data_IF_030852924894
#
_entry.id   IF_030852924894
#
_cell.length_a   1.000
_cell.length_b   1.000
_cell.length_c   1.000
_cell.angle_alpha   90.00
_cell.angle_beta   90.00
_cell.angle_gamma   90.00
#
_symmetry.space_group_name_H-M   'P 1'
#
loop_
_entity.id
_entity.type
_entity.pdbx_description
1 polymer ?
#
# COMPACT_ATOMS: atom_id res chain seq x y z
N UNK A 1 -38.21 -32.29 -13.53
CA UNK A 1 -38.63 -31.46 -12.30
C UNK A 1 -37.57 -30.40 -12.66
N UNK A 2 -36.96 -29.84 -13.56
CA UNK A 2 -35.51 -28.97 -14.03
C UNK A 2 -35.27 -27.73 -14.68
N UNK A 3 -36.53 -27.86 -15.49
CA UNK A 3 -36.75 -26.71 -16.63
C UNK A 3 -37.94 -25.66 -16.42
N UNK A 4 -37.52 -25.20 -14.51
CA UNK A 4 -38.79 -23.51 -14.22
C UNK A 4 -37.79 -22.81 -13.86
N UNK A 5 -37.05 -22.73 -13.34
CA UNK A 5 -35.95 -22.31 -12.56
C UNK A 5 -35.02 -21.17 -13.27
N UNK A 6 -35.08 -21.13 -14.60
CA UNK A 6 -34.22 -20.68 -15.80
C UNK A 6 -34.17 -19.06 -16.20
N UNK A 7 -35.82 -18.89 -15.81
CA UNK A 7 -36.51 -18.00 -16.32
C UNK A 7 -36.49 -16.85 -15.27
N UNK A 8 -36.59 -16.85 -14.28
CA UNK A 8 -36.38 -16.07 -13.27
C UNK A 8 -35.18 -15.19 -13.13
N UNK A 9 -33.93 -15.67 -13.56
CA UNK A 9 -32.47 -15.32 -13.23
C UNK A 9 -32.18 -13.91 -14.50
N UNK A 10 -32.73 -14.15 -15.16
CA UNK A 10 -32.57 -13.21 -16.25
C UNK A 10 -33.38 -11.78 -16.61
N UNK A 11 -34.79 -12.00 -15.86
CA UNK A 11 -35.72 -10.46 -15.34
C UNK A 11 -35.30 -9.90 -14.36
N UNK A 12 -34.37 -9.85 -13.41
CA UNK A 12 -33.20 -8.99 -12.69
C UNK A 12 -32.33 -8.11 -12.85
N UNK A 13 -31.62 -8.80 -13.78
CA UNK A 13 -30.38 -7.95 -14.61
C UNK A 13 -30.97 -6.71 -15.45
N UNK A 14 -32.12 -5.91 -15.92
CA UNK A 14 -32.57 -5.56 -16.56
C UNK A 14 -33.19 -4.23 -16.16
N UNK A 15 -32.93 -4.04 -14.43
CA UNK A 15 -34.03 -2.85 -13.99
C UNK A 15 -32.89 -2.25 -13.16
N UNK A 16 -31.93 -2.98 -12.76
CA UNK A 16 -30.82 -1.83 -12.02
C UNK A 16 -29.94 -1.13 -12.59
N UNK A 17 -29.90 -0.97 -13.85
CA UNK A 17 -28.83 -0.47 -14.80
C UNK A 17 -28.92 0.64 -15.01
N UNK A 18 -29.94 1.66 -14.70
CA UNK A 18 -30.20 2.70 -15.48
C UNK A 18 -30.26 4.14 -14.62
N UNK A 19 -30.00 3.71 -13.10
CA UNK A 19 -30.03 4.80 -11.67
C UNK A 19 -28.60 5.69 -12.01
N UNK A 20 -27.81 5.49 -12.01
CA UNK A 20 -26.48 5.76 -12.04
C UNK A 20 -26.02 6.70 -12.73
N UNK A 21 -26.48 6.16 -14.17
CA UNK A 21 -25.75 7.53 -15.53
C UNK A 21 -26.38 8.73 -15.44
N UNK A 22 -27.73 8.91 -15.01
CA UNK A 22 -28.34 10.18 -15.02
C UNK A 22 -28.08 10.88 -13.77
N UNK A 23 -27.04 10.59 -12.95
CA UNK A 23 -26.66 11.38 -12.06
C UNK A 23 -25.44 12.32 -11.52
N UNK A 24 -24.75 11.96 -12.46
CA UNK A 24 -23.29 12.42 -12.52
C UNK A 24 -23.34 13.54 -13.23
N UNK A 25 -24.10 13.99 -14.09
CA UNK A 25 -24.43 14.88 -15.26
C UNK A 25 -24.84 16.10 -14.39
N UNK A 26 -25.07 16.50 -13.15
CA UNK A 26 -25.52 17.36 -12.72
C UNK A 26 -24.56 17.80 -11.03
N UNK A 27 -23.74 17.30 -11.07
CA UNK A 27 -22.78 17.31 -10.32
C UNK A 27 -21.66 18.05 -10.53
N UNK A 28 -21.01 18.71 -9.38
CA UNK A 28 -19.93 19.34 -9.75
C UNK A 28 -18.26 18.02 -10.00
N UNK A 29 -17.72 17.83 -11.19
CA UNK A 29 -17.38 17.00 -11.79
C UNK A 29 -15.63 17.45 -11.34
N UNK A 30 -14.99 16.49 -10.72
CA UNK A 30 -13.39 16.58 -10.33
C UNK A 30 -12.76 16.18 -11.83
N UNK A 31 -11.74 17.13 -11.89
CA UNK A 31 -10.64 16.47 -12.80
C UNK A 31 -10.00 15.63 -12.34
N UNK A 32 -10.31 14.99 -13.57
CA UNK A 32 -9.47 13.78 -14.17
C UNK A 32 -8.23 13.04 -14.62
N UNK A 33 -7.28 12.56 -13.88
CA UNK A 33 -5.69 12.37 -14.81
C UNK A 33 -5.46 11.46 -14.17
N UNK A 34 -4.05 11.46 -14.92
CA UNK A 34 -2.84 10.34 -14.25
C UNK A 34 -1.88 11.07 -13.69
N UNK A 35 -1.36 10.55 -12.54
CA UNK A 35 0.05 11.07 -11.95
C UNK A 35 0.47 9.93 -11.50
N UNK A 36 1.79 9.63 -12.02
CA UNK A 36 2.77 8.94 -11.81
C UNK A 36 2.21 7.52 -11.71
N UNK A 37 1.60 7.26 -13.10
CA UNK A 37 0.78 6.35 -13.66
C UNK A 37 -0.81 5.70 -12.47
N UNK A 38 -0.53 6.83 -11.39
CA UNK A 38 -2.23 5.97 -10.72
C UNK A 38 -3.29 7.60 -11.58
N UNK A 39 -4.82 6.82 -11.29
CA UNK A 39 -5.39 7.30 -11.95
C UNK A 39 -6.11 8.78 -11.06
N UNK A 40 -6.11 9.39 -10.87
CA UNK A 40 -6.43 10.57 -9.86
C UNK A 40 -7.86 11.30 -10.07
N UNK A 41 -8.44 11.64 -9.40
CA UNK A 41 -9.68 12.53 -9.03
C UNK A 41 -9.68 13.99 -8.39
N UNK A 42 -9.04 14.99 -8.58
CA UNK A 42 -8.64 16.15 -8.45
C UNK A 42 -10.00 17.05 -8.01
N UNK A 43 -10.38 17.42 -6.79
CA UNK A 43 -11.82 17.68 -6.26
C UNK A 43 -10.83 18.96 -5.65
N UNK A 44 -9.84 19.96 -5.61
CA UNK A 44 -9.45 20.43 -4.70
C UNK A 44 -10.12 21.74 -4.96
N UNK A 45 -10.71 22.51 -3.73
CA UNK A 45 -11.07 23.63 -3.66
C UNK A 45 -12.40 23.79 -4.03
N UNK A 46 -13.40 23.10 -4.01
CA UNK A 46 -14.88 22.91 -5.17
C UNK A 46 -15.57 23.21 -4.49
N UNK A 47 -15.68 23.53 -3.05
CA UNK A 47 -17.01 23.70 -2.75
C UNK A 47 -18.03 22.72 -1.95
N UNK A 48 -17.25 21.53 -2.00
CA UNK A 48 -18.01 20.61 -1.58
C UNK A 48 -18.31 20.31 -0.11
N UNK A 49 -19.74 19.67 -0.19
CA UNK A 49 -19.93 19.60 1.57
C UNK A 49 -20.16 18.05 1.39
N UNK A 50 -20.27 17.29 0.52
CA UNK A 50 -20.22 15.56 1.09
C UNK A 50 -19.06 14.54 -0.28
N UNK A 51 -18.33 14.01 0.43
CA UNK A 51 -18.11 13.25 -0.60
C UNK A 51 -18.34 12.91 -2.27
N UNK A 52 -17.76 13.46 -2.97
CA UNK A 52 -18.39 12.67 -4.84
C UNK A 52 -18.66 11.55 -4.59
N UNK A 53 -20.00 11.52 -5.49
CA UNK A 53 -20.42 9.63 -5.79
C UNK A 53 -20.20 9.76 -6.92
N UNK A 54 -19.44 10.74 -7.91
CA UNK A 54 -19.60 10.09 -9.24
C UNK A 54 -17.66 10.62 -9.46
N UNK A 55 -16.72 9.56 -8.72
CA UNK A 55 -15.40 9.42 -9.20
C UNK A 55 -15.11 8.26 -10.21
N UNK A 56 -14.23 8.45 -10.85
CA UNK A 56 -14.10 6.86 -11.40
C UNK A 56 -13.92 5.80 -10.54
N UNK A 57 -14.56 4.77 -11.30
CA UNK A 57 -14.46 3.16 -10.11
C UNK A 57 -13.40 2.79 -9.70
N UNK A 58 -12.51 3.01 -10.68
CA UNK A 58 -10.79 2.48 -10.31
C UNK A 58 -9.89 3.86 -10.02
N UNK A 59 -10.50 5.13 -9.52
CA UNK A 59 -9.38 5.81 -8.74
C UNK A 59 -8.65 5.41 -7.69
N UNK A 60 -7.30 5.52 -7.66
CA UNK A 60 -6.77 5.16 -7.02
C UNK A 60 -6.22 6.89 -5.88
N UNK A 61 -5.98 8.08 -6.21
CA UNK A 61 -5.74 8.77 -6.05
C UNK A 61 -7.03 9.92 -5.58
N UNK A 62 -7.31 10.49 -4.51
CA UNK A 62 -8.18 11.43 -4.66
C UNK A 62 -8.46 12.85 -3.42
N UNK A 63 -7.76 13.55 -4.24
CA UNK A 63 -7.82 15.00 -3.64
C UNK A 63 -8.95 15.73 -3.11
N UNK A 64 -9.25 15.37 -2.28
CA UNK A 64 -10.52 16.31 -1.51
C UNK A 64 -10.42 17.64 -0.77
N UNK A 65 -8.61 18.19 -0.38
CA UNK A 65 -8.45 19.03 0.48
C UNK A 65 -9.29 20.31 -0.09
N UNK A 66 -9.13 21.42 1.03
CA UNK A 66 -9.81 22.82 0.76
C UNK A 66 -11.41 22.71 0.45
N UNK A 67 -12.26 21.88 1.04
CA UNK A 67 -13.68 21.73 0.81
C UNK A 67 -14.65 22.13 2.48
N UNK A 68 -15.74 21.54 2.51
CA UNK A 68 -16.39 21.99 3.41
C UNK A 68 -17.07 20.40 4.03
N UNK A 69 -16.48 19.58 3.45
CA UNK A 69 -17.00 17.79 3.80
C UNK A 69 -17.37 18.14 5.36
N UNK A 70 -18.37 17.54 6.04
CA UNK A 70 -18.59 17.35 6.76
C UNK A 70 -18.32 15.86 7.83
N UNK A 71 -18.89 14.56 6.51
CA UNK A 71 -18.88 13.72 6.90
C UNK A 71 -18.37 12.68 5.97
N UNK A 72 -17.77 11.65 6.45
CA UNK A 72 -17.26 10.74 5.25
C UNK A 72 -17.93 9.02 5.87
N UNK A 73 -18.75 8.56 5.36
CA UNK A 73 -19.80 7.62 5.42
C UNK A 73 -19.24 5.99 4.96
N UNK A 74 -19.32 4.81 5.59
CA UNK A 74 -19.15 3.91 5.22
C UNK A 74 -19.30 3.42 3.43
N UNK A 75 -20.51 3.85 3.02
CA UNK A 75 -20.87 3.85 1.38
C UNK A 75 -19.48 4.64 0.61
N UNK A 76 -19.22 6.01 1.01
CA UNK A 76 -18.27 6.87 0.20
C UNK A 76 -16.95 5.89 -0.09
N UNK A 77 -16.35 5.44 0.56
CA UNK A 77 -14.39 5.14 0.59
C UNK A 77 -15.29 3.36 0.12
N UNK A 78 -16.50 2.58 0.46
CA UNK A 78 -16.76 1.36 -0.56
C UNK A 78 -17.27 1.44 -1.36
N UNK A 79 -17.43 2.37 -1.93
CA UNK A 79 -17.69 2.41 -3.74
C UNK A 79 -16.66 2.81 -4.54
N UNK A 80 -15.45 3.21 -3.74
CA UNK A 80 -13.92 3.00 -4.25
C UNK A 80 -12.69 1.98 -3.69
N UNK A 81 -12.65 1.13 -3.96
CA UNK A 81 -12.08 0.19 -3.30
C UNK A 81 -10.69 0.18 -3.24
N UNK A 82 -10.04 1.02 -4.50
CA UNK A 82 -8.63 0.84 -5.22
C UNK A 82 -7.91 2.57 -4.91
N UNK A 83 -8.98 3.56 -3.84
CA UNK A 83 -8.29 4.33 -3.17
C UNK A 83 -7.08 3.49 -2.38
N UNK A 84 -5.66 4.43 -2.69
CA UNK A 84 -4.60 4.27 -2.16
C UNK A 84 -4.30 5.26 -1.61
N UNK A 85 -4.19 6.65 -2.22
CA UNK A 85 -4.11 7.82 -1.66
C UNK A 85 -5.66 8.89 -1.54
N UNK A 86 -5.84 8.94 -0.09
CA UNK A 86 -7.15 10.07 0.11
C UNK A 86 -6.61 11.38 0.91
N UNK A 87 -6.84 12.42 0.55
CA UNK A 87 -6.56 13.67 0.83
C UNK A 87 -7.63 14.65 1.25
N UNK A 88 -8.43 14.48 2.89
CA UNK A 88 -8.91 15.27 3.35
C UNK A 88 -8.83 16.62 3.97
N UNK A 89 -7.42 17.18 3.75
CA UNK A 89 -7.05 18.00 4.36
C UNK A 89 -8.08 19.54 4.34
N UNK A 90 -7.62 20.56 4.98
CA UNK A 90 -8.99 21.45 5.23
C UNK A 90 -10.21 21.18 5.08
N UNK A 91 -10.59 20.51 5.73
CA UNK A 91 -12.06 20.44 5.70
C UNK A 91 -12.97 20.39 6.93
N UNK A 92 -14.64 20.48 6.91
CA UNK A 92 -14.98 20.20 8.76
C UNK A 92 -15.44 18.84 8.89
N UNK A 93 -14.78 17.65 8.94
CA UNK A 93 -14.62 16.73 8.85
C UNK A 93 -14.95 16.67 10.45
N UNK A 94 -15.84 15.88 11.27
CA UNK A 94 -15.83 15.90 12.96
C UNK A 94 -16.15 14.62 13.82
N UNK A 95 -16.68 13.33 12.85
CA UNK A 95 -17.21 12.28 12.77
C UNK A 95 -16.48 11.19 11.65
N UNK A 96 -15.80 10.24 11.62
CA UNK A 96 -15.59 9.46 10.64
C UNK A 96 -16.49 8.25 11.62
N UNK A 97 -17.20 7.20 10.99
CA UNK A 97 -18.08 5.81 11.35
C UNK A 97 -16.48 5.14 11.85
N UNK A 98 -17.63 4.01 12.98
CA UNK A 98 -16.39 3.23 12.99
C UNK A 98 -15.92 1.77 12.03
N UNK A 99 -16.30 1.42 10.97
CA UNK A 99 -16.44 0.59 9.65
C UNK A 99 -15.90 1.17 8.78
N UNK A 100 -16.03 2.70 8.56
CA UNK A 100 -15.81 3.42 7.16
C UNK A 100 -14.42 2.60 6.66
N UNK A 101 -13.51 2.25 7.56
CA UNK A 101 -12.31 1.56 6.32
C UNK A 101 -12.20 0.58 5.96
N UNK A 102 -13.42 -0.60 7.29
CA UNK A 102 -13.56 -2.02 7.22
C UNK A 102 -12.87 -3.12 5.28
N UNK A 103 -13.15 -2.02 4.45
CA UNK A 103 -13.20 -2.82 3.15
C UNK A 103 -11.98 -2.28 2.09
N UNK A 104 -11.02 -0.83 3.10
CA UNK A 104 -9.97 -0.15 2.21
C UNK A 104 -8.47 -1.20 2.53
N UNK A 105 -8.88 -1.96 1.42
CA UNK A 105 -7.26 -2.75 1.69
C UNK A 105 -6.08 -1.99 0.80
N UNK A 106 -6.47 -0.98 0.39
CA UNK A 106 -5.29 -0.50 -1.07
C UNK A 106 -4.81 0.72 -0.29
N UNK A 107 -5.53 1.16 0.58
CA UNK A 107 -5.24 2.48 1.39
C UNK A 107 -3.57 2.61 2.08
N UNK A 108 -2.85 3.39 1.13
CA UNK A 108 -1.25 3.80 1.51
C UNK A 108 -1.48 5.29 2.41
N UNK A 109 -1.96 5.98 2.28
CA UNK A 109 -1.90 7.35 2.49
C UNK A 109 -3.03 8.07 2.77
N UNK A 110 -3.67 8.36 4.33
CA UNK A 110 -4.41 8.80 4.38
C UNK A 110 -4.01 10.72 5.12
N UNK A 111 -4.88 11.34 4.54
CA UNK A 111 -4.60 13.09 5.38
C UNK A 111 -5.79 13.22 5.40
N UNK A 112 -6.27 14.30 7.04
CA UNK A 112 -7.16 14.31 7.58
C UNK A 112 -6.99 15.41 8.31
N UNK A 113 -5.65 16.22 8.03
CA UNK A 113 -6.06 17.74 8.86
C UNK A 113 -6.23 18.08 8.67
N UNK A 114 -5.97 19.20 9.50
CA UNK A 114 -6.96 20.70 9.33
C UNK A 114 -8.50 19.81 9.64
N UNK A 115 -9.03 19.59 10.39
CA UNK A 115 -10.13 19.17 10.36
C UNK A 115 -10.76 19.36 12.17
N UNK A 116 -11.85 18.72 12.13
CA UNK A 116 -12.47 18.56 13.96
C UNK A 116 -12.70 17.23 13.95
N UNK A 117 -12.20 16.75 14.28
CA UNK A 117 -12.43 14.68 14.48
C UNK A 117 -12.02 15.03 16.56
N UNK A 118 -13.09 14.51 17.12
CA UNK A 118 -12.78 14.11 17.87
C UNK A 118 -12.32 13.03 18.32
N UNK A 119 -12.19 11.65 17.75
CA UNK A 119 -11.98 10.51 17.52
C UNK A 119 -11.70 9.82 15.86
N UNK A 120 -10.46 8.97 16.15
CA UNK A 120 -10.46 8.17 14.72
C UNK A 120 -11.28 6.63 15.10
N UNK A 121 -11.68 5.97 14.06
CA UNK A 121 -11.86 4.59 13.87
C UNK A 121 -10.72 3.99 14.55
N UNK A 122 -11.10 2.59 15.53
CA UNK A 122 -9.69 2.49 15.68
C UNK A 122 -9.12 0.98 14.76
N UNK A 123 -9.81 0.80 13.74
CA UNK A 123 -9.79 0.44 12.68
C UNK A 123 -8.63 0.50 11.71
N UNK A 124 -8.60 2.09 11.87
CA UNK A 124 -7.53 3.00 10.96
C UNK A 124 -5.95 2.47 11.24
N UNK A 125 -5.76 1.74 12.35
CA UNK A 125 -3.97 1.79 13.03
C UNK A 125 -4.32 -0.01 12.50
N UNK A 126 -5.60 -0.82 11.97
CA UNK A 126 -5.15 -2.22 11.61
C UNK A 126 -4.93 -2.15 10.17
N UNK A 127 -5.37 -0.95 9.65
CA UNK A 127 -4.65 -1.10 8.01
C UNK A 127 -3.78 -1.87 7.23
N UNK A 128 -4.05 -3.56 6.61
CA UNK A 128 -2.96 -3.59 5.82
C UNK A 128 -2.26 -2.67 5.27
N UNK A 129 -2.64 -1.78 4.88
CA UNK A 129 -1.54 -1.00 4.03
C UNK A 129 -1.40 0.50 4.40
N UNK A 130 -1.50 0.52 5.18
CA UNK A 130 -1.85 2.54 5.45
C UNK A 130 -0.70 2.51 6.13
N UNK A 131 0.73 3.19 5.26
CA UNK A 131 1.76 4.02 5.89
C UNK A 131 1.53 4.99 6.27
N UNK A 132 0.78 5.82 5.99
CA UNK A 132 1.22 7.44 6.06
C UNK A 132 -0.09 7.86 6.61
N UNK A 133 -0.28 8.71 7.60
CA UNK A 133 -1.86 8.83 8.36
C UNK A 133 -0.99 10.22 9.00
N UNK A 134 -1.90 11.52 8.42
CA UNK A 134 -1.79 12.82 9.13
C UNK A 134 -2.89 13.48 9.52
N UNK A 135 -3.10 13.53 10.70
CA UNK A 135 -4.29 14.48 12.02
C UNK A 135 -3.38 15.12 12.17
N UNK A 136 -2.64 15.91 11.89
CA UNK A 136 -2.69 17.58 12.73
C UNK A 136 -3.47 18.55 12.58
N UNK A 137 -3.61 19.53 13.22
CA UNK A 137 -4.58 20.45 13.55
C UNK A 137 -5.81 19.99 13.45
N UNK A 138 -6.19 18.66 14.21
CA UNK A 138 -7.88 18.14 15.01
C UNK A 138 -7.48 18.97 15.94
N UNK A 139 -7.74 20.03 16.70
CA UNK A 139 -8.35 20.33 17.87
C UNK A 139 -9.06 19.74 19.03
N UNK A 140 -8.70 19.04 20.00
CA UNK A 140 -9.58 17.66 20.69
C UNK A 140 -9.46 16.42 19.96
N UNK A 141 -8.45 16.21 19.36
CA UNK A 141 -8.82 14.17 19.39
C UNK A 141 -8.39 13.94 20.01
N UNK A 142 -8.89 12.91 20.17
CA UNK A 142 -8.33 11.96 21.64
C UNK A 142 -7.94 10.77 20.47
N UNK A 143 -6.58 10.91 20.37
CA UNK A 143 -5.86 9.78 19.42
C UNK A 143 -4.92 8.63 20.48
N UNK A 144 -5.08 8.46 21.69
CA UNK A 144 -4.51 7.77 22.92
C UNK A 144 -5.48 7.35 22.92
N UNK A 145 -7.00 7.59 23.39
CA UNK A 145 -7.93 6.84 23.46
C UNK A 145 -8.56 5.65 22.28
N UNK A 146 -8.19 6.39 20.89
CA UNK A 146 -8.42 6.01 19.56
C UNK A 146 -7.80 4.74 19.60
N UNK A 147 -6.34 4.67 20.23
CA UNK A 147 -4.75 3.49 19.79
C UNK A 147 -5.52 2.53 20.59
N UNK A 148 -6.21 2.91 22.57
CA UNK A 148 -6.40 2.24 22.79
C UNK A 148 -7.43 1.09 22.76
N UNK A 149 -8.54 1.98 22.17
CA UNK A 149 -9.84 1.33 21.21
C UNK A 149 -9.46 0.01 20.50
N UNK A 150 -7.76 0.53 19.56
CA UNK A 150 -7.41 -0.72 18.43
C UNK A 150 -6.55 -2.01 18.77
N UNK A 151 -5.96 -2.09 19.88
CA UNK A 151 -5.43 -2.99 20.44
C UNK A 151 -6.66 -4.38 21.13
N UNK A 152 -5.86 -5.40 20.77
CA UNK A 152 -4.10 -5.68 20.35
C UNK A 152 -4.26 -5.03 18.64
N UNK A 153 -3.33 -4.15 18.55
CA UNK A 153 -2.90 -3.98 17.36
C UNK A 153 -1.81 -4.98 16.32
N UNK A 154 -2.54 -6.08 15.93
CA UNK A 154 -1.75 -7.33 14.98
C UNK A 154 -0.74 -6.70 14.04
N UNK A 155 -1.56 -6.43 12.71
CA UNK A 155 -0.73 -5.67 11.62
C UNK A 155 -0.49 -4.43 10.79
N UNK A 156 -0.81 -3.68 12.36
CA UNK A 156 0.17 -2.08 11.22
C UNK A 156 1.04 -1.85 10.36
N UNK A 157 0.70 -1.09 9.12
CA UNK A 157 2.12 -1.16 8.80
C UNK A 157 2.49 0.31 8.45
N UNK A 158 1.90 1.13 9.96
CA UNK A 158 2.01 2.53 9.82
C UNK A 158 3.50 2.93 10.06
N UNK A 159 4.16 3.44 8.91
CA UNK A 159 5.66 3.90 9.21
C UNK A 159 5.73 5.47 9.51
N UNK A 160 4.56 6.22 9.24
CA UNK A 160 4.76 8.16 9.12
C UNK A 160 3.04 8.28 10.32
N UNK A 161 3.12 8.61 11.39
CA UNK A 161 1.90 8.90 12.03
C UNK A 161 2.09 10.89 12.26
N UNK A 162 1.21 11.55 11.83
CA UNK A 162 1.67 13.42 12.49
C UNK A 162 0.43 13.44 13.00
N UNK A 163 0.91 13.49 14.47
CA UNK A 163 -0.89 14.20 15.75
C UNK A 163 0.17 15.63 15.89
N UNK A 164 0.25 16.70 15.37
CA UNK A 164 1.19 17.98 15.85
C UNK A 164 -0.18 18.79 15.67
N UNK A 165 0.12 19.80 16.86
CA UNK A 165 -1.06 20.73 16.63
C UNK A 165 -2.66 19.58 16.98
N UNK A 166 -2.67 18.56 17.99
CA UNK A 166 -3.77 18.30 18.30
C UNK A 166 -4.08 19.15 20.02
N UNK A 167 -3.78 19.50 20.33
CA UNK A 167 -3.93 20.14 21.79
C UNK A 167 -4.31 21.80 21.76
N UNK A 168 -5.49 21.92 22.01
CA UNK A 168 -5.88 23.02 22.00
C UNK A 168 -5.18 24.10 22.99
N UNK A 169 -4.88 25.35 23.33
CA UNK A 169 -3.94 26.15 23.92
C UNK A 169 -4.79 26.43 25.44
N UNK A 170 -4.03 25.58 26.53
CA UNK A 170 -4.28 26.08 27.65
C UNK A 170 -4.73 24.42 28.27
N UNK A 171 -5.08 23.30 27.37
CA UNK A 171 -5.26 22.12 27.70
C UNK A 171 -4.30 21.27 27.42
N UNK A 172 -4.85 19.95 27.61
CA UNK A 172 -3.48 18.97 27.91
C UNK A 172 -4.03 17.61 27.24
N UNK A 173 -3.62 16.77 26.80
CA UNK A 173 -3.89 15.58 26.10
C UNK A 173 -3.01 14.05 26.59
N UNK A 174 -3.80 13.42 26.89
CA UNK A 174 -2.58 12.08 27.17
C UNK A 174 -1.85 12.00 25.74
N UNK A 175 -0.85 11.42 25.88
CA UNK A 175 0.24 10.98 24.97
C UNK A 175 -0.27 9.67 24.50
N UNK A 176 -0.15 9.08 23.33
CA UNK A 176 -0.90 8.03 22.77
C UNK A 176 0.13 6.88 23.37
N UNK A 177 -0.36 5.84 24.03
CA UNK A 177 0.44 3.94 24.17
C UNK A 177 0.14 3.52 22.62
N UNK A 178 1.18 3.14 22.12
CA UNK A 178 1.43 2.65 20.64
C UNK A 178 1.47 1.21 20.86
N UNK A 179 1.58 1.27 22.08
CA UNK A 179 2.42 -0.79 22.51
C UNK A 179 3.03 -1.01 22.18
N UNK A 180 2.75 -1.44 20.54
CA UNK A 180 4.28 -2.36 19.37
C UNK A 180 3.94 -1.60 18.11
N UNK A 181 4.19 -0.57 17.65
CA UNK A 181 4.32 -0.37 16.76
C UNK A 181 5.56 -0.38 15.87
N UNK A 182 5.99 -1.06 15.47
CA UNK A 182 7.50 -1.63 15.27
C UNK A 182 7.61 -1.42 13.77
N UNK A 183 7.32 -0.70 12.93
CA UNK A 183 7.33 -0.46 11.45
C UNK A 183 7.36 1.31 11.78
N UNK A 184 7.02 2.15 12.59
CA UNK A 184 6.85 3.11 13.08
C UNK A 184 7.81 4.20 12.84
N UNK A 185 8.28 4.78 12.03
CA UNK A 185 9.53 5.38 11.57
C UNK A 185 9.49 6.95 11.91
N UNK A 186 8.33 7.52 11.48
CA UNK A 186 8.17 8.76 11.93
C UNK A 186 6.96 9.27 12.55
N UNK A 187 7.50 10.30 13.95
CA UNK A 187 6.30 10.78 14.49
C UNK A 187 6.66 11.84 14.76
N UNK A 188 4.86 13.18 14.34
CA UNK A 188 5.25 14.14 14.99
C UNK A 188 3.81 14.78 15.73
N UNK A 189 5.11 15.02 16.79
CA UNK A 189 3.94 16.02 18.22
C UNK A 189 4.01 17.24 18.23
N UNK A 190 4.78 18.07 17.43
CA UNK A 190 4.93 19.18 17.34
C UNK A 190 4.07 19.94 17.74
N UNK A 191 4.06 20.94 19.17
CA UNK A 191 3.51 21.95 19.53
C UNK A 191 1.80 21.31 20.16
N UNK A 192 1.90 20.24 20.84
CA UNK A 192 1.23 19.33 21.37
C UNK A 192 1.58 19.59 23.06
N UNK A 193 0.45 19.76 24.00
CA UNK A 193 0.68 19.71 24.80
C UNK A 193 0.28 18.53 25.98
N UNK A 194 1.08 17.69 26.52
CA UNK A 194 0.77 16.28 27.24
C UNK A 194 0.63 16.24 28.55
N UNK A 195 -0.64 15.52 28.78
CA UNK A 195 -0.41 15.46 30.50
C UNK A 195 0.77 14.84 31.09
N UNK A 196 1.19 13.72 30.49
CA UNK A 196 2.36 13.01 31.05
C UNK A 196 3.46 12.62 30.02
N UNK A 197 4.48 12.38 30.36
CA UNK A 197 5.60 11.94 29.54
C UNK A 197 6.45 11.19 29.64
N UNK A 198 7.01 9.83 29.48
CA UNK A 198 7.96 8.92 30.34
C UNK A 198 8.63 8.04 29.07
N UNK A 199 9.53 7.35 29.50
CA UNK A 199 10.28 6.43 28.42
C UNK A 199 9.48 5.74 27.46
N UNK A 200 8.33 5.21 28.68
CA UNK A 200 7.62 3.85 28.94
C UNK A 200 6.99 4.35 27.01
N UNK A 201 6.74 5.31 27.00
CA UNK A 201 5.92 5.86 25.84
C UNK A 201 6.31 5.74 24.21
N UNK A 202 8.00 6.02 24.44
CA UNK A 202 9.07 5.71 23.43
C UNK A 202 9.35 4.09 23.46
N UNK A 203 8.87 3.27 24.59
CA UNK A 203 9.63 1.85 24.02
C UNK A 203 9.01 0.85 23.20
N UNK A 204 7.47 1.17 22.88
CA UNK A 204 6.75 0.88 21.61
C UNK A 204 7.13 1.27 20.24
N UNK A 205 7.97 2.13 20.44
CA UNK A 205 8.53 2.74 18.67
C UNK A 205 9.61 2.36 18.12
N UNK A 206 10.41 0.66 18.57
CA UNK A 206 11.36 0.30 18.17
C UNK A 206 12.05 0.88 16.67
N UNK A 207 11.64 1.63 15.81
CA UNK A 207 12.05 2.01 14.71
C UNK A 207 12.41 3.15 14.34
N UNK A 208 11.86 3.77 15.64
CA UNK A 208 11.56 5.59 15.57
C UNK A 208 13.26 5.81 15.00
N UNK A 209 12.41 6.82 13.62
CA UNK A 209 14.09 7.50 13.30
C UNK A 209 13.70 9.29 13.27
N UNK A 210 12.93 9.62 13.33
CA UNK A 210 12.67 11.19 13.67
C UNK A 210 11.37 11.25 14.32
N UNK A 211 11.75 12.08 15.45
CA UNK A 211 10.49 12.75 16.50
C UNK A 211 10.68 14.04 16.46
N UNK A 212 9.55 14.70 15.70
CA UNK A 212 9.53 15.93 15.54
C UNK A 212 8.65 16.58 16.42
N UNK A 213 9.10 17.40 17.59
CA UNK A 213 8.65 17.79 18.91
C UNK A 213 8.71 18.82 18.99
N UNK A 214 9.23 20.09 18.21
CA UNK A 214 9.11 21.29 18.45
C UNK A 214 8.07 22.04 18.95
N UNK A 215 8.10 22.72 20.33
CA UNK A 215 7.36 23.60 21.29
C UNK A 215 6.37 22.33 21.78
N UNK A 216 6.71 21.18 21.86
CA UNK A 216 6.03 19.65 22.51
C UNK A 216 6.34 20.20 24.39
N UNK A 217 5.33 20.01 24.80
CA UNK A 217 5.58 20.55 26.51
C UNK A 217 4.62 19.16 27.17
N UNK A 218 5.05 18.59 28.10
CA UNK A 218 4.72 17.68 28.83
C UNK A 218 4.63 17.84 30.56
N UNK A 219 4.11 17.38 31.52
CA UNK A 219 4.28 17.02 32.36
C UNK A 219 5.24 15.79 33.20
N UNK A 220 5.79 15.57 34.05
CA UNK A 220 6.55 14.30 34.24
C UNK A 220 6.33 13.90 35.63
N UNK A 221 6.59 12.40 36.01
CA UNK A 221 5.98 11.78 36.81
C UNK A 221 7.56 11.87 38.04
N UNK A 222 8.45 11.39 37.37
CA UNK A 222 10.23 11.92 38.41
C UNK A 222 10.39 13.04 37.65
N UNK A 223 10.69 14.27 38.30
CA UNK A 223 11.91 15.34 37.78
C UNK A 223 13.17 14.53 36.98
N UNK A 224 13.05 13.42 36.96
CA UNK A 224 14.45 13.42 35.96
C UNK A 224 14.16 12.14 34.34
N UNK A 225 12.52 11.84 34.52
CA UNK A 225 12.11 11.31 33.37
C UNK A 225 12.30 12.31 32.16
N UNK A 226 12.15 13.39 31.64
CA UNK A 226 12.85 14.05 30.88
C UNK A 226 14.17 14.00 30.15
N UNK A 227 15.07 13.77 31.43
CA UNK A 227 16.24 13.73 31.05
C UNK A 227 16.84 11.70 30.51
N UNK A 228 15.77 11.51 30.81
CA UNK A 228 16.17 9.80 30.62
C UNK A 228 15.34 9.76 29.01
N UNK A 229 13.91 10.44 28.66
CA UNK A 229 13.54 10.52 27.22
C UNK A 229 14.96 10.83 26.67
N UNK A 230 15.43 12.19 26.75
CA UNK A 230 16.24 12.92 26.02
C UNK A 230 17.54 11.66 25.72
N UNK A 231 18.25 10.68 26.88
CA UNK A 231 18.58 9.88 26.69
C UNK A 231 18.79 8.92 25.67
N UNK A 232 17.28 8.17 25.99
CA UNK A 232 17.08 7.14 25.31
C UNK A 232 16.79 7.63 23.85
N UNK A 233 15.98 8.67 23.70
CA UNK A 233 16.23 8.83 22.11
C UNK A 233 17.39 8.97 21.59
N UNK A 234 18.18 9.71 22.07
CA UNK A 234 19.48 10.12 21.38
C UNK A 234 20.86 8.76 21.41
N UNK A 235 20.52 7.90 22.21
CA UNK A 235 21.02 6.33 22.39
C UNK A 235 20.65 5.61 21.11
N UNK A 236 19.32 5.78 20.69
CA UNK A 236 18.92 5.28 19.59
C UNK A 236 19.03 5.89 18.06
N UNK A 237 19.77 7.01 18.50
CA UNK A 237 20.07 7.47 17.24
C UNK A 237 18.72 8.26 16.60
N UNK A 238 17.68 8.78 17.38
CA UNK A 238 16.22 9.49 16.62
C UNK A 238 16.54 10.72 16.63
N UNK A 239 16.12 11.04 15.35
CA UNK A 239 16.28 12.61 15.11
C UNK A 239 15.05 13.53 15.71
N UNK A 240 15.55 14.14 16.89
CA UNK A 240 14.73 15.07 17.58
C UNK A 240 15.63 16.70 18.28
N UNK A 241 14.76 16.99 18.74
CA UNK A 241 14.68 18.53 19.95
C UNK A 241 15.22 18.33 21.20
N UNK A 242 15.68 18.02 21.89
CA UNK A 242 16.11 18.25 23.25
C UNK A 242 15.08 18.44 23.88
N UNK A 243 14.04 17.79 24.45
CA UNK A 243 12.78 18.51 25.90
C UNK A 243 13.37 18.95 26.92
N UNK A 244 13.04 20.47 27.16
CA UNK A 244 13.13 21.08 27.79
C UNK A 244 13.25 20.55 29.46
N UNK A 245 14.21 20.28 30.38
CA UNK A 245 13.71 19.45 31.60
C UNK A 245 13.86 20.45 32.53
N UNK A 246 13.01 20.66 33.67
CA UNK A 246 13.07 21.15 35.08
C UNK A 246 14.27 21.52 35.56
N UNK A 247 14.48 20.01 36.28
CA UNK A 247 16.49 20.33 36.74
C UNK A 247 17.15 20.14 35.80
N UNK A 248 18.49 20.34 36.92
CA UNK A 248 19.53 20.58 36.03
C UNK A 248 19.98 18.57 35.75
N UNK A 249 21.26 18.54 35.00
CA UNK A 249 21.46 16.85 34.28
C UNK A 249 21.79 16.27 35.16
N UNK A 250 23.17 16.84 36.04
CA UNK A 250 23.81 16.53 36.99
C UNK A 250 22.68 15.81 38.07
N UNK A 251 21.40 16.09 38.53
CA UNK A 251 20.85 15.52 39.60
C UNK A 251 20.57 14.35 38.90
N UNK A 252 20.26 13.51 37.32
CA UNK A 252 20.01 12.70 37.22
C UNK A 252 20.66 11.66 36.75
N UNK A 253 22.00 12.04 36.30
CA UNK A 253 22.75 10.82 36.31
C UNK A 253 22.75 9.35 36.49
N UNK A 254 22.67 9.25 37.56
CA UNK A 254 22.28 8.07 38.33
C UNK A 254 21.44 7.19 38.28
N UNK A 255 20.30 7.81 37.88
CA UNK A 255 18.83 7.41 37.45
C UNK A 255 18.87 7.00 36.16
N UNK A 256 18.39 5.14 36.28
CA UNK A 256 18.20 4.29 34.99
C UNK A 256 17.08 4.18 34.30
N UNK A 257 17.26 3.79 33.27
CA UNK A 257 16.06 3.53 32.38
C UNK A 257 15.06 2.20 33.48
N UNK A 258 13.90 2.19 33.32
CA UNK A 258 13.45 1.11 33.70
C UNK A 258 13.65 0.02 33.09
N UNK A 259 13.54 -1.51 34.28
CA UNK A 259 13.58 -2.60 33.08
C UNK A 259 12.54 -2.71 32.54
N UNK A 260 11.32 -2.39 32.99
CA UNK A 260 10.11 -2.91 32.06
C UNK A 260 9.97 -2.27 30.68
N UNK A 261 10.56 -1.22 30.74
CA UNK A 261 10.45 -0.33 29.57
C UNK A 261 11.76 -0.27 28.57
N UNK A 262 13.21 -0.98 29.03
CA UNK A 262 13.70 -2.38 28.46
C UNK A 262 12.80 -3.44 27.83
N UNK A 263 12.65 -4.33 28.30
CA UNK A 263 11.92 -5.39 28.15
C UNK A 263 10.87 -5.09 27.04
N UNK A 264 9.93 -4.18 26.85
CA UNK A 264 8.53 -3.59 26.05
C UNK A 264 9.50 -3.07 24.70
N UNK A 265 10.80 -2.60 24.69
CA UNK A 265 11.34 -2.18 23.56
C UNK A 265 12.19 -3.59 23.28
N UNK A 266 12.95 -4.36 23.58
CA UNK A 266 13.43 -5.48 23.02
C UNK A 266 12.08 -6.36 22.69
N UNK A 267 10.38 -6.45 23.02
CA UNK A 267 9.62 -7.16 22.50
C UNK A 267 8.91 -6.34 21.19
N UNK A 268 9.29 -5.38 21.01
CA UNK A 268 8.91 -4.45 19.86
C UNK A 268 10.42 -4.82 18.60
N UNK A 269 11.18 -5.08 19.32
CA UNK A 269 12.64 -5.13 17.97
C UNK A 269 12.17 -6.71 17.73
N UNK A 270 12.05 -7.54 18.79
CA UNK A 270 11.49 -9.03 17.92
C UNK A 270 10.27 -8.63 17.19
N UNK A 271 9.56 -8.34 17.38
CA UNK A 271 8.05 -8.14 15.90
C UNK A 271 9.15 -7.56 14.95
N UNK A 272 9.90 -6.49 15.12
CA UNK A 272 10.29 -5.96 13.80
C UNK A 272 10.90 -6.65 12.62
N UNK A 273 12.29 -7.58 13.75
CA UNK A 273 13.11 -8.49 12.98
C UNK A 273 12.24 -9.63 12.34
N UNK A 274 10.88 -10.21 13.14
CA UNK A 274 10.06 -11.00 12.54
C UNK A 274 9.61 -10.98 11.38
N UNK A 275 9.02 -9.20 10.90
CA UNK A 275 8.69 -8.17 9.96
C UNK A 275 9.34 -8.57 8.77
N UNK A 276 10.68 -8.44 9.15
CA UNK A 276 11.93 -8.04 8.10
C UNK A 276 12.46 -9.25 7.80
N UNK A 277 12.12 -10.11 8.31
CA UNK A 277 12.26 -11.42 7.81
C UNK A 277 11.14 -12.08 6.94
N UNK A 278 10.10 -11.90 7.35
CA UNK A 278 8.76 -12.60 6.44
C UNK A 278 9.25 -11.73 5.00
N UNK A 279 9.74 -10.26 5.39
CA UNK A 279 9.23 -9.48 3.86
C UNK A 279 10.72 -9.97 2.98
N UNK A 280 11.84 -10.38 3.42
CA UNK A 280 13.38 -10.91 2.82
C UNK A 280 12.71 -12.30 2.50
N UNK A 281 11.91 -12.97 3.18
CA UNK A 281 11.26 -14.18 2.34
C UNK A 281 10.63 -14.30 0.96
N UNK A 282 9.54 -13.13 1.20
CA UNK A 282 8.92 -12.94 0.26
C UNK A 282 9.57 -12.49 -0.75
N UNK A 283 10.40 -11.44 -0.80
CA UNK A 283 11.54 -11.21 -1.87
C UNK A 283 12.25 -12.17 -2.42
N UNK A 284 13.02 -12.97 -1.49
CA UNK A 284 13.54 -14.31 -2.32
C UNK A 284 13.06 -14.66 -3.09
N UNK A 285 11.42 -15.32 -2.59
CA UNK A 285 10.51 -16.61 -3.17
C UNK A 285 10.00 -15.65 -4.91
N UNK A 286 10.04 -13.91 -4.79
CA UNK A 286 9.59 -13.92 -5.92
C UNK A 286 11.09 -13.91 -6.94
N UNK A 287 12.17 -14.07 -6.85
CA UNK A 287 13.27 -13.93 -7.69
C UNK A 287 13.54 -15.27 -7.66
N UNK A 288 12.98 -16.28 -6.86
CA UNK A 288 13.28 -18.18 -7.46
C UNK A 288 12.05 -17.54 -8.50
N UNK A 289 10.87 -17.09 -8.38
CA UNK A 289 9.58 -17.20 -9.60
C UNK A 289 10.15 -16.83 -10.55
N UNK A 290 10.97 -16.06 -10.60
CA UNK A 290 11.46 -15.20 -11.80
C UNK A 290 12.29 -16.10 -11.99
N UNK A 291 13.37 -16.51 -11.75
CA UNK A 291 14.31 -17.32 -12.63
C UNK A 291 13.55 -18.77 -13.18
N UNK A 292 12.69 -19.32 -12.22
CA UNK A 292 11.97 -20.70 -12.94
C UNK A 292 11.37 -20.40 -14.11
N UNK A 293 10.47 -19.08 -14.19
CA UNK A 293 10.10 -18.28 -15.18
C UNK A 293 11.10 -18.33 -16.53
N UNK A 294 12.89 -17.93 -15.98
CA UNK A 294 13.18 -17.90 -17.29
C UNK A 294 13.69 -18.87 -17.39
N UNK A 295 14.26 -19.82 -16.57
CA UNK A 295 14.08 -21.29 -17.18
C UNK A 295 12.83 -21.81 -18.26
N UNK A 296 12.18 -21.41 -17.53
CA UNK A 296 11.05 -22.28 -18.76
C UNK A 296 10.77 -21.55 -19.69
N UNK A 297 11.06 -20.11 -20.13
CA UNK A 297 10.97 -19.93 -21.23
C UNK A 297 12.26 -19.86 -22.34
N UNK A 298 13.59 -19.96 -21.79
CA UNK A 298 15.03 -20.67 -22.56
C UNK A 298 14.43 -22.05 -22.74
N UNK A 299 13.77 -22.85 -22.31
CA UNK A 299 13.87 -24.52 -22.47
C UNK A 299 12.37 -24.17 -23.75
N UNK A 300 11.52 -23.30 -23.63
CA UNK A 300 10.49 -23.24 -24.74
C UNK A 300 11.07 -22.96 -26.01
N UNK A 301 12.36 -21.94 -25.85
CA UNK A 301 13.27 -21.28 -26.91
C UNK A 301 14.13 -21.97 -27.85
N UNK A 302 14.80 -23.04 -26.73
CA UNK A 302 15.63 -23.91 -26.91
C UNK A 302 14.91 -25.46 -27.67
N UNK A 303 13.74 -25.47 -27.38
CA UNK A 303 12.59 -26.27 -28.23
C UNK A 303 12.38 -26.04 -29.64
N UNK A 304 11.50 -24.61 -29.50
CA UNK A 304 11.60 -23.77 -31.22
C UNK A 304 12.60 -23.77 -31.76
N UNK A 305 13.97 -23.03 -31.41
CA UNK A 305 15.04 -23.53 -32.13
C UNK A 305 15.42 -24.76 -32.86
N UNK A 306 15.38 -26.07 -32.09
CA UNK A 306 15.41 -27.39 -32.45
C UNK A 306 14.46 -27.82 -33.48
N UNK A 307 12.62 -27.33 -33.26
CA UNK A 307 12.22 -27.78 -34.24
C UNK A 307 12.04 -27.07 -35.50
N UNK A 308 12.73 -25.78 -35.46
CA UNK A 308 12.78 -24.93 -36.39
C UNK A 308 13.97 -25.37 -37.56
N UNK A 309 15.00 -26.20 -37.25
CA UNK A 309 15.88 -26.46 -37.79
C UNK A 309 15.50 -28.12 -37.97
N UNK A 310 15.12 -28.61 -37.50
CA UNK A 310 14.36 -29.78 -38.10
C UNK A 310 13.47 -29.99 -39.15
N UNK A 311 12.62 -28.88 -39.08
CA UNK A 311 12.04 -28.54 -40.08
C UNK A 311 12.59 -27.94 -41.51
N UNK A 312 13.65 -27.28 -41.45
CA UNK A 312 14.49 -26.72 -42.75
C UNK A 312 15.07 -28.02 -42.88
N UNK A 313 15.62 -29.36 -42.02
CA UNK A 313 16.44 -30.05 -42.80
C UNK A 313 15.22 -31.16 -43.36
N UNK A 314 13.89 -31.28 -43.04
CA UNK A 314 12.99 -31.68 -43.92
C UNK A 314 12.60 -31.23 -44.92
N UNK A 315 12.83 -29.66 -45.14
CA UNK A 315 12.09 -29.32 -46.17
C UNK A 315 13.85 -29.18 -47.49
N UNK A 316 14.98 -29.37 -46.74
CA UNK A 316 15.98 -29.90 -48.03
C UNK A 316 16.09 -31.43 -48.39
N UNK A 317 15.71 -32.42 -47.58
CA UNK A 317 15.70 -33.68 -47.85
C UNK A 317 14.93 -34.14 -48.82
N UNK A 318 13.16 -33.29 -48.92
CA UNK A 318 12.02 -33.32 -49.50
C UNK A 318 12.52 -32.94 -50.98
N UNK A 319 12.97 -32.00 -51.16
CA UNK A 319 13.94 -31.24 -52.59
C UNK A 319 14.86 -32.28 -53.07
N UNK A 320 15.58 -33.39 -52.34
CA UNK A 320 16.57 -34.08 -52.53
C UNK A 320 16.14 -35.18 -52.81
N UNK A 321 14.97 -35.77 -52.92
CA UNK A 321 14.30 -36.83 -53.27
C UNK A 321 14.83 -37.04 -55.33
N UNK A 322 15.94 -37.78 -55.63
CA UNK A 322 15.70 -38.18 -56.99
C UNK A 322 14.76 -38.30 -57.96
N UNK A 323 14.31 -37.76 -58.59
CA UNK A 323 13.71 -38.64 -59.67
C UNK A 323 14.04 -39.88 -60.72
N UNK A 324 13.47 -40.96 -59.88
CA UNK A 324 13.11 -42.44 -60.53
C UNK A 324 12.32 -42.29 -62.36
N UNK A 325 13.41 -41.98 -63.26
CA UNK A 325 13.04 -41.91 -64.87
C UNK A 325 12.50 -43.54 -64.65
N UNK A 326 11.51 -44.12 -65.37
CA UNK A 326 11.32 -45.29 -65.56
C UNK A 326 12.18 -46.05 -67.03
N UNK A 327 12.76 -47.09 -67.30
CA UNK A 327 14.13 -47.52 -67.95
C UNK A 327 13.00 -47.06 -69.81
N UNK A 328 14.05 -46.44 -70.15
CA UNK A 328 13.39 -46.55 -72.15
C UNK A 328 13.33 -47.93 -72.28
N UNK A 329 12.02 -48.16 -72.65
CA UNK A 329 11.77 -49.40 -73.94
C UNK A 329 12.60 -49.63 -74.74
N UNK A 330 13.30 -50.46 -75.29
CA UNK A 330 13.99 -50.32 -76.44
C UNK A 330 12.91 -51.01 -77.16
N UNK A 331 12.90 -49.54 -78.04
CA UNK A 331 11.97 -50.52 -79.83
C UNK A 331 12.88 -51.05 -80.52
N UNK A 332 13.11 -52.12 -80.51
CA UNK A 332 13.18 -52.87 -81.41
C UNK A 332 12.84 -52.77 -83.33
N UNK A 333 12.99 -51.71 -84.28
CA UNK A 333 13.07 -51.73 -85.29
C UNK A 333 14.35 -51.40 -86.08
N UNK A 334 13.93 -53.00 -87.65
CA UNK A 334 14.79 -52.29 -88.56
C UNK A 334 16.19 -51.35 -88.96
N UNK A 335 17.41 -52.22 -88.51
CA UNK A 335 18.57 -52.25 -89.99
C UNK A 335 19.20 -53.64 -90.49
N UNK A 336 18.13 -54.08 -90.80
CA UNK A 336 18.74 -54.94 -91.75
C UNK A 336 19.28 -54.53 -93.03
N UNK A 337 20.41 -53.85 -93.37
CA UNK A 337 20.58 -53.68 -94.78
C UNK A 337 21.72 -52.80 -94.66
N UNK A 338 23.05 -53.62 -94.70
CA UNK A 338 24.30 -52.69 -95.01
C UNK A 338 25.66 -53.56 -94.87
N UNK A 339 25.55 -54.41 -94.70
CA UNK A 339 27.17 -55.53 -94.52
C UNK A 339 27.33 -57.01 -95.76
N UNK A 340 26.80 -56.76 -96.56
CA UNK A 340 27.37 -57.80 -97.53
C UNK A 340 27.42 -57.61 -99.26
N UNK A 341 28.42 -56.24 -98.88
CA UNK A 341 28.91 -56.26 -100.87
C UNK A 341 30.24 -56.20 -100.50
N UNK A 342 31.26 -56.85 -99.90
CA UNK A 342 32.97 -56.78 -100.24
C UNK A 342 33.27 -57.96 -100.38
N UNK A 343 33.26 -59.00 -100.99
CA UNK A 343 33.85 -59.90 -101.71
C UNK A 343 33.34 -60.60 -102.82
N UNK A 344 33.90 -59.62 -104.00
CA UNK A 344 34.40 -60.32 -105.39
C UNK A 344 34.73 -58.74 -106.76
#
# INVERSE_FOLDING_TARGET
MLAKNLVWLFFCFALSGNTLTTSCKKEKTCKTSRTLGLKTSDCYKMDLKKFPTCLPPNVEVVELSYNRIRKVEYDDLHRYPYITHLYLTDNLISKLDDDIFKDSTSLETLDLSVNALFRVPPSIFQLPTLKTLYLSQNMNINVAESLENAKPILQSTLTKLDISYITEDGYTTDFPDFSDLPLLAFVNISGDQFNYLSPRHFAGLCNLQILANSNATAEFENDCDCWKINRWLAERKVVFTDFQCPNNKEDCIDDQIEFDDLEAFSKCMEKLQNIQFALYLKKVWIWIGVAVILIFFLSIIIVYIKWRKNKQKKRLTKRAKPLIRPPLAIEHKDQFQLMERLND
#
